data_IF_138169155568
#
_entry.id   IF_138169155568
#
_cell.length_a   1.000
_cell.length_b   1.000
_cell.length_c   1.000
_cell.angle_alpha   90.00
_cell.angle_beta   90.00
_cell.angle_gamma   90.00
#
_symmetry.space_group_name_H-M   'P 1'
#
loop_
_entity.id
_entity.type
_entity.pdbx_description
1 polymer ?
#
# COMPACT_ATOMS: atom_id res chain seq x y z
N UNK A 1 1.97 15.91 -9.12
CA UNK A 1 2.09 14.93 -9.54
C UNK A 1 3.66 15.25 -8.58
N UNK A 2 3.88 14.15 -7.86
CA UNK A 2 5.48 14.57 -6.98
C UNK A 2 6.30 13.36 -8.15
N UNK A 3 7.62 13.58 -7.48
CA UNK A 3 9.11 12.85 -8.29
C UNK A 3 10.12 12.91 -7.76
N UNK A 4 10.65 11.93 -7.64
CA UNK A 4 11.82 11.87 -6.57
C UNK A 4 12.82 11.21 -7.69
N UNK A 5 14.36 11.39 -7.88
CA UNK A 5 15.68 10.85 -8.83
C UNK A 5 16.29 10.89 -7.87
N UNK A 6 17.44 9.93 -8.11
CA UNK A 6 18.52 9.27 -6.70
C UNK A 6 19.44 8.44 -7.56
N UNK A 7 20.24 7.97 -6.67
CA UNK A 7 21.02 6.84 -7.16
C UNK A 7 20.45 5.41 -6.56
N UNK A 8 21.01 4.13 -6.87
CA UNK A 8 20.86 3.01 -5.92
C UNK A 8 21.94 2.82 -4.74
N UNK A 9 21.64 2.69 -3.39
CA UNK A 9 22.68 2.24 -2.75
C UNK A 9 22.19 0.86 -1.99
N UNK A 10 23.27 0.60 -1.36
CA UNK A 10 22.86 -0.81 -0.29
C UNK A 10 23.72 -0.06 1.42
N UNK A 11 22.87 -0.96 1.96
CA UNK A 11 23.23 -0.07 3.44
C UNK A 11 22.02 -1.51 4.20
N UNK A 12 22.23 -1.05 5.70
CA UNK A 12 21.73 -1.68 6.86
C UNK A 12 20.38 -0.86 7.12
N UNK A 13 19.60 -2.12 7.22
CA UNK A 13 18.14 -1.51 7.37
C UNK A 13 17.70 -2.66 9.10
N UNK A 14 16.91 -1.69 9.52
CA UNK A 14 16.56 -2.52 10.70
C UNK A 14 15.20 -1.76 11.73
N UNK A 15 14.48 -2.62 12.36
CA UNK A 15 13.08 -2.06 12.28
C UNK A 15 13.18 -1.91 13.87
N UNK A 16 14.12 -1.36 14.30
CA UNK A 16 13.96 -1.05 16.17
C UNK A 16 13.74 -2.38 17.11
N UNK A 17 14.14 -2.24 18.32
CA UNK A 17 13.89 -3.26 18.87
C UNK A 17 12.89 -4.58 19.12
N UNK A 18 11.72 -3.44 18.61
CA UNK A 18 10.19 -4.42 19.13
C UNK A 18 10.54 -5.84 17.44
N UNK A 19 11.28 -5.35 16.90
CA UNK A 19 11.48 -6.38 15.91
C UNK A 19 12.61 -7.97 16.15
N UNK A 20 11.37 -8.85 15.86
CA UNK A 20 12.58 -10.04 16.07
C UNK A 20 13.45 -10.04 14.65
N UNK A 21 13.74 -9.68 13.52
CA UNK A 21 14.57 -9.61 12.38
C UNK A 21 15.82 -8.55 12.55
N UNK A 22 16.47 -9.60 12.73
CA UNK A 22 17.79 -8.88 12.71
C UNK A 22 17.99 -7.95 11.68
N UNK A 23 18.81 -7.06 12.22
CA UNK A 23 19.57 -6.29 10.60
C UNK A 23 19.60 -6.40 9.00
N UNK A 24 19.52 -6.11 8.64
CA UNK A 24 19.21 -6.99 7.14
C UNK A 24 20.16 -5.90 5.83
N UNK A 25 20.93 -6.53 4.98
CA UNK A 25 21.63 -5.64 4.02
C UNK A 25 20.22 -5.00 2.92
N UNK A 26 19.94 -3.81 2.61
CA UNK A 26 18.77 -3.72 1.58
C UNK A 26 19.50 -2.73 0.41
N UNK A 27 18.99 -3.05 -0.94
CA UNK A 27 19.09 -2.36 -1.70
C UNK A 27 17.98 -0.88 -1.77
N UNK A 28 18.13 0.04 -1.79
CA UNK A 28 16.61 1.47 -1.66
C UNK A 28 17.35 2.63 -2.74
N UNK A 29 17.00 3.32 -2.68
CA UNK A 29 17.01 4.74 -3.44
C UNK A 29 17.53 5.73 -2.64
N UNK A 30 18.91 6.25 -2.86
CA UNK A 30 19.33 7.18 -2.41
C UNK A 30 18.99 8.79 -3.15
N UNK A 31 17.87 9.17 -2.19
CA UNK A 31 17.43 10.68 -3.57
C UNK A 31 18.12 12.02 -3.73
N UNK A 32 18.63 12.18 -4.54
CA UNK A 32 19.12 13.12 -4.96
C UNK A 32 18.14 14.59 -5.13
N UNK A 33 16.99 14.66 -5.90
CA UNK A 33 15.86 15.63 -5.84
C UNK A 33 14.89 14.93 -5.75
N UNK A 34 14.10 15.70 -5.11
CA UNK A 34 11.98 15.62 -4.60
C UNK A 34 11.24 16.70 -5.14
N UNK A 35 9.92 16.57 -5.58
CA UNK A 35 9.30 17.50 -5.83
C UNK A 35 7.82 17.19 -5.15
N UNK A 36 7.26 18.15 -5.81
CA UNK A 36 5.63 18.02 -4.66
C UNK A 36 5.52 17.81 -3.12
N UNK A 37 4.76 16.75 -3.38
CA UNK A 37 4.17 16.26 -1.98
C UNK A 37 5.41 15.29 -1.11
N UNK A 38 6.25 15.22 -2.00
CA UNK A 38 7.10 14.53 -1.30
C UNK A 38 8.13 15.32 -0.54
N UNK A 39 8.35 16.66 -1.10
CA UNK A 39 9.66 16.83 -0.56
C UNK A 39 8.74 18.15 0.39
N UNK A 40 7.23 18.60 0.30
CA UNK A 40 7.04 18.99 1.38
C UNK A 40 5.90 18.47 3.02
N UNK A 41 6.15 16.84 2.80
CA UNK A 41 5.99 15.70 4.00
C UNK A 41 7.01 15.79 5.07
N UNK A 42 6.60 15.05 6.23
CA UNK A 42 7.21 15.44 7.39
C UNK A 42 8.32 14.09 7.01
N UNK A 43 8.10 13.23 6.59
CA UNK A 43 8.71 12.17 6.71
C UNK A 43 10.30 12.06 5.63
N UNK A 44 11.40 11.41 6.34
CA UNK A 44 12.58 11.81 4.82
C UNK A 44 12.92 10.62 4.10
N UNK A 45 11.69 9.86 3.50
CA UNK A 45 11.55 8.99 2.71
C UNK A 45 10.93 8.09 2.64
N UNK A 46 10.30 7.28 2.06
CA UNK A 46 9.02 6.27 1.24
C UNK A 46 9.83 4.94 1.73
N UNK A 47 9.06 4.36 2.34
CA UNK A 47 9.43 2.66 2.27
C UNK A 47 7.94 1.89 1.23
N UNK A 48 8.43 1.19 -0.15
CA UNK A 48 7.74 1.04 -0.49
C UNK A 48 7.31 -0.59 -0.63
N UNK A 49 6.00 -0.67 -0.18
CA UNK A 49 5.55 -2.30 -0.41
C UNK A 49 4.98 -2.93 -1.40
N UNK A 50 4.85 -2.38 -2.45
CA UNK A 50 4.61 -2.83 -3.83
C UNK A 50 5.44 -3.88 -4.42
N UNK A 51 4.86 -4.97 -5.55
CA UNK A 51 5.08 -5.55 -5.84
C UNK A 51 6.51 -5.59 -7.19
N UNK A 52 7.62 -5.88 -6.52
CA UNK A 52 8.87 -6.05 -7.41
C UNK A 52 10.23 -6.00 -6.77
N UNK A 53 10.73 -6.16 -7.67
CA UNK A 53 12.38 -6.86 -6.93
C UNK A 53 13.12 -6.24 -5.81
N UNK A 54 12.88 -4.99 -6.24
CA UNK A 54 13.73 -4.22 -5.54
C UNK A 54 12.56 -3.21 -3.88
N UNK A 55 11.62 -3.54 -3.87
CA UNK A 55 11.02 -3.65 -2.64
C UNK A 55 11.15 -3.99 -1.89
N UNK A 56 10.96 -3.71 -0.03
CA UNK A 56 11.58 -4.16 0.99
C UNK A 56 11.15 -5.98 1.28
N UNK A 57 9.85 -5.94 1.11
CA UNK A 57 9.43 -7.07 1.02
C UNK A 57 9.99 -8.44 0.39
N UNK A 58 10.29 -7.80 -1.11
CA UNK A 58 10.76 -8.79 -1.71
C UNK A 58 12.54 -9.29 -1.63
N UNK A 59 12.82 -8.21 -1.09
CA UNK A 59 14.02 -8.22 -0.49
C UNK A 59 14.49 -9.49 0.99
N UNK A 60 13.47 -8.87 1.46
CA UNK A 60 13.40 -9.59 2.92
C UNK A 60 12.95 -11.39 2.53
N UNK A 61 11.99 -11.55 1.76
CA UNK A 61 11.63 -12.81 1.12
C UNK A 61 12.63 -13.73 0.38
N UNK A 62 13.41 -12.94 -0.39
CA UNK A 62 14.65 -13.68 -0.98
C UNK A 62 15.63 -13.95 -0.48
N UNK A 63 15.47 -13.02 1.13
CA UNK A 63 16.39 -13.63 2.11
C UNK A 63 16.21 -14.41 3.09
N UNK A 64 14.78 -15.23 2.59
CA UNK A 64 14.27 -16.01 3.49
C UNK A 64 14.08 -15.51 5.11
N UNK A 65 14.16 -14.64 5.37
CA UNK A 65 13.68 -14.13 6.75
C UNK A 65 12.82 -13.49 6.96
N UNK A 66 11.73 -13.33 6.51
CA UNK A 66 10.43 -13.45 6.29
C UNK A 66 10.17 -14.17 5.42
N UNK A 67 8.31 -14.56 5.85
CA UNK A 67 7.79 -15.34 4.46
C UNK A 67 6.80 -14.03 3.55
N UNK A 68 6.37 -14.76 2.53
CA UNK A 68 5.95 -13.61 1.57
C UNK A 68 4.49 -12.98 1.68
N UNK A 69 4.65 -12.00 2.56
CA UNK A 69 3.34 -11.50 3.35
C UNK A 69 3.76 -10.52 3.86
N UNK A 70 2.82 -9.31 4.22
CA UNK A 70 2.82 -7.89 5.47
C UNK A 70 1.31 -8.01 5.73
N UNK A 71 1.13 -7.09 6.76
CA UNK A 71 -0.08 -6.75 7.48
C UNK A 71 -0.21 -5.54 7.96
N UNK A 72 -1.11 -4.44 7.68
CA UNK A 72 -1.32 -2.95 7.61
C UNK A 72 -2.45 -2.94 8.75
N UNK A 73 -2.05 -2.47 10.08
CA UNK A 73 -3.13 -1.71 11.05
C UNK A 73 -2.84 -0.51 11.34
N UNK A 74 -3.75 0.78 10.64
CA UNK A 74 -3.47 2.07 10.97
C UNK A 74 -4.29 2.46 12.35
N UNK A 75 -4.00 2.99 13.09
CA UNK A 75 -4.29 3.70 14.20
C UNK A 75 -5.53 4.80 13.51
N UNK A 76 -5.83 5.31 14.83
CA UNK A 76 -7.23 6.31 13.88
C UNK A 76 -6.25 7.82 13.84
N UNK A 77 -7.14 8.54 13.00
CA UNK A 77 -6.16 9.72 12.94
C UNK A 77 -5.81 11.10 14.05
N UNK A 78 -6.63 10.85 15.09
CA UNK A 78 -6.01 11.48 16.64
C UNK A 78 -5.72 10.57 17.31
N UNK A 79 -5.50 9.25 17.41
CA UNK A 79 -5.36 8.15 17.86
C UNK A 79 -4.25 7.37 17.48
N UNK A 80 -2.79 8.09 17.65
CA UNK A 80 -1.41 8.07 17.34
C UNK A 80 -1.67 6.35 17.41
N UNK A 81 -0.27 5.31 16.80
CA UNK A 81 -0.30 3.80 16.68
C UNK A 81 -0.81 3.13 15.59
N UNK A 82 -0.92 2.07 15.97
CA UNK A 82 -1.28 1.02 14.51
C UNK A 82 0.05 0.07 14.58
N UNK A 83 0.09 -0.99 13.84
CA UNK A 83 1.23 -2.03 13.89
C UNK A 83 1.47 -2.18 12.22
N UNK A 84 2.94 -2.37 11.60
CA UNK A 84 3.31 -3.13 10.47
C UNK A 84 3.99 -3.97 10.96
N UNK A 85 3.29 -5.40 10.38
CA UNK A 85 4.37 -7.07 10.26
C UNK A 85 4.57 -7.53 9.26
N UNK A 86 6.06 -7.25 8.96
CA UNK A 86 6.32 -7.40 7.89
C UNK A 86 7.19 -9.07 7.98
N UNK A 87 6.33 -10.31 7.14
CA UNK A 87 6.21 -11.91 7.27
C UNK A 87 4.45 -12.37 8.02
N UNK A 88 4.22 -13.57 8.24
CA UNK A 88 3.37 -13.84 7.85
C UNK A 88 2.64 -13.78 9.37
N UNK A 89 1.28 -13.78 9.27
CA UNK A 89 0.32 -13.98 11.03
C UNK A 89 -0.32 -14.63 10.44
N UNK A 90 -1.23 -15.47 11.80
CA UNK A 90 -2.20 -16.31 11.88
C UNK A 90 -3.54 -15.20 11.34
N UNK A 91 -4.19 -15.53 10.59
CA UNK A 91 -5.18 -14.46 10.43
C UNK A 91 -6.28 -14.50 11.63
N UNK A 92 -7.20 -13.41 12.11
CA UNK A 92 -8.33 -13.49 12.71
C UNK A 92 -9.46 -14.52 12.03
N UNK A 93 -10.04 -15.08 13.21
CA UNK A 93 -11.01 -15.95 12.56
C UNK A 93 -12.16 -15.61 11.73
N UNK A 94 -12.35 -14.52 11.45
CA UNK A 94 -13.23 -13.51 10.84
C UNK A 94 -13.37 -12.97 9.56
N UNK A 95 -11.65 -13.17 9.87
CA UNK A 95 -11.34 -12.06 8.63
C UNK A 95 -11.40 -12.54 6.87
N UNK A 96 -11.94 -12.13 6.44
CA UNK A 96 -12.56 -11.93 4.71
C UNK A 96 -11.17 -11.69 3.92
N UNK A 97 -11.40 -12.27 2.65
CA UNK A 97 -10.42 -12.14 1.38
C UNK A 97 -10.78 -11.82 0.17
N UNK A 98 -9.85 -10.91 -0.55
CA UNK A 98 -10.84 -10.41 -1.87
C UNK A 98 -9.24 -11.13 -2.85
N UNK A 99 -9.52 -11.36 -3.37
CA UNK A 99 -7.99 -11.83 -4.83
C UNK A 99 -7.43 -10.73 -5.52
N UNK A 100 -6.17 -10.33 -5.40
CA UNK A 100 -5.50 -9.20 -6.31
C UNK A 100 -5.14 -10.31 -6.77
N UNK A 101 -5.00 -9.58 -8.18
CA UNK A 101 -4.49 -10.02 -9.64
C UNK A 101 -2.61 -9.26 -9.59
N UNK A 102 -1.49 -10.07 -9.06
CA UNK A 102 0.08 -9.77 -9.28
C UNK A 102 0.63 -9.13 -11.08
N UNK A 103 -0.61 -9.96 -11.97
CA UNK A 103 0.14 -9.95 -13.47
C UNK A 103 -0.73 -8.26 -13.93
N UNK A 104 -2.24 -7.74 -12.94
CA UNK A 104 -2.38 -6.43 -13.67
C UNK A 104 -1.93 -6.00 -12.82
N UNK A 105 -0.78 -5.50 -12.32
CA UNK A 105 -0.40 -4.07 -11.66
C UNK A 105 0.43 -4.32 -10.79
N UNK A 106 1.98 -3.58 -10.71
CA UNK A 106 2.91 -3.89 -9.25
C UNK A 106 2.04 -3.66 -7.63
N UNK A 107 0.63 -2.72 -8.33
CA UNK A 107 -0.21 -2.49 -6.86
C UNK A 107 -0.87 -3.65 -6.73
N UNK A 108 -1.07 -3.26 -5.19
CA UNK A 108 -2.34 -4.49 -4.77
C UNK A 108 -3.91 -3.70 -5.06
N UNK A 109 -3.99 -4.53 -5.74
CA UNK A 109 -5.65 -4.65 -6.67
C UNK A 109 -6.65 -5.55 -6.31
N UNK A 110 -8.05 -4.85 -5.86
CA UNK A 110 -9.23 -5.74 -6.02
C UNK A 110 -10.22 -5.04 -7.19
N UNK A 111 -11.44 -6.44 -7.27
CA UNK A 111 -11.97 -6.08 -8.13
C UNK A 111 -13.54 -5.79 -7.14
N UNK A 112 -13.56 -4.17 -7.27
CA UNK A 112 -15.12 -3.64 -6.85
C UNK A 112 -16.03 -3.75 -7.57
N UNK A 113 -17.20 -5.01 -6.83
CA UNK A 113 -18.35 -4.94 -8.01
C UNK A 113 -19.72 -3.91 -7.31
N UNK A 114 -19.47 -3.15 -6.38
CA UNK A 114 -20.56 -2.83 -6.34
C UNK A 114 -20.26 -1.19 -4.92
N UNK A 115 -20.80 -0.64 -5.03
CA UNK A 115 -20.66 0.45 -3.72
C UNK A 115 -22.29 0.44 -3.01
N UNK A 116 -22.65 0.62 -1.70
CA UNK A 116 -23.54 1.35 -1.34
C UNK A 116 -23.56 1.84 -0.04
N UNK A 117 -24.17 2.66 -0.56
CA UNK A 117 -24.62 3.92 0.89
C UNK A 117 -25.72 3.79 1.73
N UNK A 118 -25.95 3.74 2.73
CA UNK A 118 -27.03 3.24 3.59
C UNK A 118 -27.76 2.27 3.52
N UNK A 119 -26.89 1.31 2.91
CA UNK A 119 -27.60 -0.16 2.67
C UNK A 119 -28.27 -0.06 1.27
N UNK A 120 -28.11 1.10 0.57
CA UNK A 120 -28.88 1.06 -0.87
C UNK A 120 -27.69 0.94 -2.21
N UNK A 121 -27.55 0.24 -2.89
CA UNK A 121 -27.17 -0.03 -4.22
C UNK A 121 -26.73 1.31 -4.76
N UNK A 122 -25.72 1.65 -5.69
CA UNK A 122 -25.72 2.73 -5.86
C UNK A 122 -25.80 2.38 -7.79
N UNK A 123 -26.48 2.97 -8.68
CA UNK A 123 -26.71 2.74 -10.20
C UNK A 123 -25.71 2.87 -11.02
N UNK A 124 -24.41 1.99 -10.41
CA UNK A 124 -23.12 2.25 -11.42
C UNK A 124 -23.14 1.07 -12.18
N UNK A 125 -22.33 0.86 -13.26
CA UNK A 125 -21.79 0.00 -14.07
C UNK A 125 -20.27 -0.98 -13.55
N UNK A 126 -19.82 -1.85 -13.17
CA UNK A 126 -18.97 -2.32 -12.22
C UNK A 126 -18.15 -1.93 -13.33
N UNK A 127 -18.07 -1.31 -14.49
CA UNK A 127 -17.06 -1.47 -15.30
C UNK A 127 -16.54 -0.18 -14.99
N UNK A 128 -17.22 0.80 -14.31
CA UNK A 128 -16.38 2.35 -14.13
C UNK A 128 -15.56 1.97 -12.76
N UNK A 129 -15.47 0.92 -12.36
CA UNK A 129 -13.84 0.58 -11.30
C UNK A 129 -13.37 -0.46 -11.82
N UNK A 130 -13.44 -1.12 -13.32
CA UNK A 130 -12.68 -1.97 -13.92
C UNK A 130 -11.61 -1.53 -14.76
N UNK A 131 -11.01 -0.05 -14.58
CA UNK A 131 -9.69 0.78 -15.16
C UNK A 131 -8.77 0.01 -14.85
N UNK A 132 -7.82 0.87 -15.61
CA UNK A 132 -6.06 -0.25 -15.83
C UNK A 132 -5.42 -0.90 -14.72
N UNK A 133 -6.12 -0.24 -13.10
CA UNK A 133 -5.25 -1.25 -12.23
C UNK A 133 -6.53 -1.68 -11.69
N UNK A 134 -7.32 -1.69 -12.25
CA UNK A 134 -8.87 -2.07 -10.95
C UNK A 134 -8.35 -0.93 -9.94
N UNK A 135 -9.50 -1.69 -8.93
CA UNK A 135 -8.96 -0.34 -7.83
C UNK A 135 -8.32 -0.81 -6.40
N UNK A 136 -7.14 -0.02 -6.56
CA UNK A 136 -6.19 -0.02 -5.85
C UNK A 136 -6.19 0.06 -4.16
N UNK A 137 -5.58 -0.61 -3.68
CA UNK A 137 -5.35 -0.48 -2.22
C UNK A 137 -4.22 0.33 -1.99
N UNK A 138 -4.30 2.38 -1.78
CA UNK A 138 -3.44 2.73 -1.78
C UNK A 138 -3.09 3.40 0.18
N UNK A 139 -1.98 2.99 0.88
CA UNK A 139 -1.49 3.54 2.03
C UNK A 139 -1.24 4.93 1.63
N UNK A 140 -0.44 5.39 0.71
CA UNK A 140 -0.04 6.66 0.12
C UNK A 140 -0.72 8.29 0.09
N UNK A 141 -2.28 8.03 -0.02
CA UNK A 141 -3.67 9.22 0.37
C UNK A 141 -4.04 9.05 1.47
N UNK A 142 -4.59 10.17 1.63
CA UNK A 142 -5.12 10.45 2.95
C UNK A 142 -6.49 9.83 2.46
N UNK A 143 -7.06 10.46 1.54
CA UNK A 143 -8.68 10.23 0.95
C UNK A 143 -8.99 9.15 0.01
N UNK A 144 -10.19 8.68 -0.26
CA UNK A 144 -10.59 7.16 -1.23
C UNK A 144 -10.62 8.41 -2.20
N UNK A 145 -10.28 7.91 -3.36
CA UNK A 145 -10.44 8.88 -5.14
C UNK A 145 -11.48 7.96 -5.67
N UNK A 146 -12.51 8.29 -6.38
CA UNK A 146 -13.32 7.45 -7.25
C UNK A 146 -13.15 8.23 -8.71
N UNK A 147 -13.37 7.23 -9.42
CA UNK A 147 -14.00 7.99 -11.05
C UNK A 147 -14.89 8.62 -10.90
N UNK A 148 -15.18 9.81 -12.04
CA UNK A 148 -16.14 11.13 -12.07
C UNK A 148 -17.22 10.85 -11.90
N UNK A 149 -18.04 9.49 -12.36
CA UNK A 149 -19.02 8.92 -12.59
C UNK A 149 -19.65 8.48 -11.14
N UNK A 150 -18.57 7.99 -10.68
CA UNK A 150 -18.75 7.13 -9.35
C UNK A 150 -18.83 8.02 -8.16
N UNK A 151 -17.95 8.73 -8.18
CA UNK A 151 -17.90 10.20 -7.48
C UNK A 151 -19.03 10.58 -7.21
N UNK A 152 -19.92 11.16 -8.83
CA UNK A 152 -21.13 11.97 -8.65
C UNK A 152 -22.23 11.19 -7.72
N UNK A 153 -22.13 9.68 -8.56
CA UNK A 153 -23.53 9.00 -7.78
C UNK A 153 -22.94 9.07 -6.37
N UNK A 154 -21.78 8.72 -5.49
CA UNK A 154 -21.27 8.71 -3.88
C UNK A 154 -21.96 10.00 -3.07
N UNK A 155 -22.08 10.96 -4.02
CA UNK A 155 -22.12 12.87 -3.64
C UNK A 155 -23.59 12.84 -3.41
N UNK A 156 -24.37 12.26 -4.28
CA UNK A 156 -25.88 12.27 -5.01
C UNK A 156 -26.66 11.32 -4.06
N UNK A 157 -25.81 10.46 -3.02
CA UNK A 157 -27.29 9.17 -2.73
C UNK A 157 -27.32 10.07 -1.23
#
# INVERSE_FOLDING_TARGET
MSTSSGVLGEDLISFGNQSELAPQRAIFGCENVETGDLYSQHADGIMGLGRGDLSIMDQLVDKNVVSDSFSLCYGGMNVGGGAMVLGGISPPSDMVFAQSDPVRSPYYNIDLKEIHVAGKRLPLNPSVFDGKHGTVLDSGTTYAYLPEEAFLAFKEA
#
